data_IF_639622334760
#
_entry.id   IF_639622334760
#
_cell.length_a   1.000
_cell.length_b   1.000
_cell.length_c   1.000
_cell.angle_alpha   90.00
_cell.angle_beta   90.00
_cell.angle_gamma   90.00
#
_symmetry.space_group_name_H-M   'P 1'
#
loop_
_entity.id
_entity.type
_entity.pdbx_description
1 polymer ?
#
# COMPACT_ATOMS: atom_id res chain seq x y z
N UNK A 1 -12.82 -2.79 10.94
CA UNK A 1 -14.08 -2.63 9.77
C UNK A 1 -13.70 -1.27 9.41
N UNK A 2 -13.36 -0.86 8.13
CA UNK A 2 -13.21 0.68 7.82
C UNK A 2 -15.08 0.93 7.11
N UNK A 3 -15.54 0.16 7.13
CA UNK A 3 -17.40 0.63 7.07
C UNK A 3 -17.83 1.69 7.65
N UNK A 4 -18.57 2.54 7.22
CA UNK A 4 -19.09 3.73 7.76
C UNK A 4 -17.93 4.77 8.14
N UNK A 5 -17.01 5.08 7.31
CA UNK A 5 -16.02 5.95 6.92
C UNK A 5 -16.05 6.49 6.14
N UNK A 6 -15.99 7.74 6.33
CA UNK A 6 -15.72 8.36 4.86
C UNK A 6 -14.78 8.42 3.72
N UNK A 7 -13.64 8.54 4.70
CA UNK A 7 -12.04 8.75 4.16
C UNK A 7 -11.50 7.36 4.48
N UNK A 8 -10.81 6.77 3.88
CA UNK A 8 -10.20 5.24 3.97
C UNK A 8 -9.10 4.91 3.30
N UNK A 9 -7.87 4.95 4.46
CA UNK A 9 -6.29 5.03 3.56
C UNK A 9 -5.55 3.40 3.91
N UNK A 10 -5.55 2.99 2.97
CA UNK A 10 -5.04 1.27 3.07
C UNK A 10 -3.20 1.21 2.88
N UNK A 11 -2.84 0.87 3.51
CA UNK A 11 -1.43 0.69 3.53
C UNK A 11 -1.30 -0.29 3.07
N UNK A 12 -0.68 -0.90 2.11
CA UNK A 12 -0.39 -2.18 1.96
C UNK A 12 1.08 -2.52 0.66
N UNK A 13 2.12 -2.24 1.64
CA UNK A 13 3.80 -2.08 1.37
C UNK A 13 3.21 -3.38 0.64
N UNK A 14 2.58 -3.87 -0.47
CA UNK A 14 2.93 -5.18 -1.80
C UNK A 14 3.84 -4.36 -2.57
N UNK A 15 4.66 -5.61 -3.43
CA UNK A 15 5.48 -5.29 -4.42
C UNK A 15 4.37 -5.84 -5.83
N UNK A 16 3.61 -6.87 -5.67
CA UNK A 16 2.66 -7.08 -6.79
C UNK A 16 1.06 -6.59 -6.93
N UNK A 17 0.94 -5.85 -6.25
CA UNK A 17 -0.50 -4.94 -6.41
C UNK A 17 -1.42 -5.44 -5.25
N UNK A 18 -2.83 -4.98 -4.85
CA UNK A 18 -3.71 -5.76 -4.02
C UNK A 18 -3.98 -7.20 -4.03
N UNK A 19 -3.91 -7.65 -3.36
CA UNK A 19 -4.84 -9.23 -3.24
C UNK A 19 -6.35 -9.23 -4.04
N UNK A 20 -6.85 -10.60 -4.57
CA UNK A 20 -8.47 -10.01 -5.13
C UNK A 20 -8.62 -10.16 -3.90
N UNK A 21 -8.63 -10.67 -2.58
CA UNK A 21 -9.67 -10.85 -1.12
C UNK A 21 -9.45 -9.04 -0.89
N UNK A 22 -8.55 -8.15 -1.03
CA UNK A 22 -8.60 -6.49 -0.87
C UNK A 22 -8.91 -5.54 -1.79
N UNK A 23 -9.55 -6.15 -3.15
CA UNK A 23 -10.15 -5.62 -4.43
C UNK A 23 -11.82 -6.07 -3.85
N UNK A 24 -12.06 -7.04 -3.39
CA UNK A 24 -13.29 -7.11 -3.05
C UNK A 24 -13.54 -6.62 -1.85
N UNK A 25 -13.25 -5.85 -1.07
CA UNK A 25 -13.21 -5.29 0.26
C UNK A 25 -13.05 -3.91 0.03
N UNK A 26 -11.78 -3.52 -0.90
CA UNK A 26 -11.97 -1.93 -1.33
C UNK A 26 -13.18 -1.68 -2.27
N UNK A 27 -13.99 -2.68 -3.02
CA UNK A 27 -14.94 -2.53 -4.27
C UNK A 27 -16.19 -2.22 -3.03
N UNK A 28 -16.36 -2.97 -2.44
CA UNK A 28 -17.36 -2.68 -0.95
C UNK A 28 -17.02 -0.94 -0.69
N UNK A 29 -16.18 -1.23 -0.24
CA UNK A 29 -15.87 0.36 0.72
C UNK A 29 -16.49 1.68 -0.28
N UNK A 30 -16.06 1.52 -1.67
CA UNK A 30 -16.07 2.11 -2.79
C UNK A 30 -17.52 2.22 -2.99
N UNK A 31 -18.40 1.10 -2.77
CA UNK A 31 -20.22 1.32 -3.14
C UNK A 31 -20.31 1.41 -2.19
N UNK A 32 -20.12 1.94 -0.71
CA UNK A 32 -20.53 2.52 0.22
C UNK A 32 -20.22 4.24 0.08
N UNK A 33 -19.45 4.57 -0.80
CA UNK A 33 -19.44 6.07 -0.98
C UNK A 33 -18.17 6.47 -0.19
N UNK A 34 -17.01 5.67 0.66
CA UNK A 34 -16.16 5.67 1.42
C UNK A 34 -15.50 6.71 -0.03
N UNK A 35 -13.93 7.24 0.37
CA UNK A 35 -13.13 8.06 -0.47
C UNK A 35 -11.75 6.62 0.08
N UNK A 36 -11.35 6.25 -0.67
CA UNK A 36 -10.29 5.37 -0.48
C UNK A 36 -9.25 6.10 -1.46
N UNK A 37 -7.80 5.69 -0.67
CA UNK A 37 -6.40 5.88 -0.82
C UNK A 37 -5.70 4.66 -0.55
N UNK A 38 -5.26 3.90 -1.58
CA UNK A 38 -4.46 2.96 -1.18
C UNK A 38 -2.76 3.45 -1.50
N UNK A 39 -1.70 2.77 -0.63
CA UNK A 39 -0.39 3.19 -0.38
C UNK A 39 0.34 1.83 -1.02
N UNK A 40 0.47 1.29 -2.05
CA UNK A 40 0.95 0.51 -2.40
C UNK A 40 2.72 0.70 -2.46
N UNK A 41 3.64 -0.20 -2.57
CA UNK A 41 5.22 0.21 -2.71
C UNK A 41 5.65 0.60 -3.97
N UNK A 42 5.88 2.17 -4.23
CA UNK A 42 6.43 2.23 -5.46
C UNK A 42 7.37 2.07 -5.84
N UNK A 43 7.43 2.24 -7.14
CA UNK A 43 8.53 1.08 -8.30
C UNK A 43 9.70 1.93 -8.13
N UNK A 44 10.24 3.00 -7.41
CA UNK A 44 11.38 3.03 -6.60
C UNK A 44 11.97 1.76 -5.66
N UNK A 45 10.78 1.77 -4.48
CA UNK A 45 10.90 0.61 -3.72
C UNK A 45 10.87 -0.96 -3.98
N UNK A 46 9.95 -0.97 -5.33
CA UNK A 46 10.35 -2.42 -6.19
C UNK A 46 11.46 -2.60 -6.79
N UNK A 47 12.30 -1.73 -7.32
CA UNK A 47 13.02 -2.25 -7.82
C UNK A 47 14.16 -2.57 -7.05
N UNK A 48 14.52 -1.38 -5.85
CA UNK A 48 15.46 -1.78 -4.89
C UNK A 48 15.15 -2.96 -3.78
N UNK A 49 14.27 -3.65 -3.60
CA UNK A 49 13.89 -5.00 -3.01
C UNK A 49 14.35 -6.17 -3.97
N UNK A 50 13.99 -6.19 -5.21
CA UNK A 50 14.58 -7.19 -5.98
C UNK A 50 13.40 -8.10 -6.12
N UNK A 51 13.80 -9.41 -6.93
CA UNK A 51 12.44 -10.32 -6.62
C UNK A 51 11.78 -10.76 -5.63
N UNK A 52 12.39 -10.93 -4.16
CA UNK A 52 11.70 -10.97 -2.90
C UNK A 52 11.82 -10.03 -2.03
N UNK A 53 10.69 -9.41 -2.02
CA UNK A 53 10.20 -8.44 -0.93
C UNK A 53 10.66 -8.84 0.50
N UNK A 54 10.06 -9.80 0.38
CA UNK A 54 10.52 -10.88 1.84
C UNK A 54 11.89 -11.51 2.32
N UNK A 55 12.77 -10.95 1.71
CA UNK A 55 14.39 -10.99 1.58
C UNK A 55 15.01 -10.34 2.94
N UNK A 56 15.35 -10.77 3.92
CA UNK A 56 15.33 -9.96 5.36
C UNK A 56 16.77 -8.82 5.03
N UNK A 57 17.85 -9.46 4.11
CA UNK A 57 18.48 -8.53 3.44
C UNK A 57 17.93 -7.21 3.13
N UNK A 58 16.66 -6.99 2.54
CA UNK A 58 16.10 -5.99 2.23
C UNK A 58 15.26 -4.90 3.19
N UNK A 59 15.29 -5.30 4.42
CA UNK A 59 14.80 -4.66 5.25
C UNK A 59 14.86 -3.29 5.70
N UNK A 60 16.40 -2.50 5.64
CA UNK A 60 16.62 -1.41 5.50
C UNK A 60 16.14 -1.20 4.66
N UNK A 61 16.29 -1.24 2.98
CA UNK A 61 15.77 -0.72 1.71
C UNK A 61 14.15 -0.06 2.08
N UNK A 62 13.49 -1.25 2.25
CA UNK A 62 12.07 -0.80 2.34
C UNK A 62 11.66 0.02 3.54
N UNK A 63 12.49 0.15 4.63
CA UNK A 63 12.16 1.11 5.86
C UNK A 63 12.88 2.53 5.00
N UNK A 64 14.08 2.33 4.42
CA UNK A 64 14.12 3.53 3.92
C UNK A 64 13.35 4.40 2.94
N UNK A 65 13.18 3.32 1.52
CA UNK A 65 12.11 3.48 0.38
C UNK A 65 10.74 4.30 1.08
N UNK A 66 10.23 3.54 2.05
CA UNK A 66 8.82 3.53 2.78
C UNK A 66 8.85 4.78 3.48
N UNK A 67 9.88 5.31 4.25
CA UNK A 67 9.94 6.96 5.07
C UNK A 67 9.90 7.81 4.01
N UNK A 68 10.50 7.82 2.75
CA UNK A 68 11.08 8.53 1.73
C UNK A 68 9.30 8.71 0.92
N UNK A 69 8.81 7.49 0.16
CA UNK A 69 7.46 7.60 -0.18
C UNK A 69 6.51 8.15 0.99
N UNK A 70 6.33 7.95 2.32
CA UNK A 70 5.69 8.79 2.93
C UNK A 70 5.51 9.82 3.40
N UNK A 71 6.86 10.30 3.43
CA UNK A 71 6.97 12.47 3.06
C UNK A 71 6.70 13.03 1.86
N UNK A 72 6.54 11.85 1.12
CA UNK A 72 6.26 12.90 -0.72
C UNK A 72 4.59 12.50 -0.63
N UNK A 73 4.19 11.63 -0.13
CA UNK A 73 2.76 11.62 0.05
C UNK A 73 1.88 12.40 0.64
N UNK A 74 1.19 13.48 -0.18
CA UNK A 74 -0.02 14.35 0.27
C UNK A 74 -1.22 13.92 0.58
N UNK A 75 -1.59 13.91 1.21
CA UNK A 75 -3.35 13.08 2.22
C UNK A 75 -4.15 14.56 2.14
#
# INVERSE_FOLDING_TARGET
MAQGHENVTVIAPMTGGPSPIVDAELHDLTASGSAIRMVVADAEAIDAMGPNSLDPRFRRIAAEHGRRQGRSASF
#
